data_IF_351152581180
#
_entry.id   IF_351152581180
#
_cell.length_a   1.000
_cell.length_b   1.000
_cell.length_c   1.000
_cell.angle_alpha   90.00
_cell.angle_beta   90.00
_cell.angle_gamma   90.00
#
_symmetry.space_group_name_H-M   'P 1'
#
loop_
_entity.id
_entity.type
_entity.pdbx_description
1 polymer ?
#
# COMPACT_ATOMS: atom_id res chain seq x y z
N UNK A 1 7.60 -37.71 -7.28
CA UNK A 1 7.56 -36.92 -6.15
C UNK A 1 8.17 -35.36 -7.02
N UNK A 2 8.18 -34.49 -6.99
CA UNK A 2 9.01 -33.43 -7.45
C UNK A 2 9.53 -32.72 -6.80
N UNK A 3 11.47 -33.16 -7.69
CA UNK A 3 12.44 -32.81 -7.29
C UNK A 3 12.59 -31.13 -7.19
N UNK A 4 12.72 -30.87 -5.84
CA UNK A 4 12.19 -28.93 -5.97
C UNK A 4 13.67 -28.35 -5.96
N UNK A 5 14.95 -29.14 -5.65
CA UNK A 5 16.51 -29.02 -6.18
C UNK A 5 16.91 -28.69 -7.76
N UNK A 6 16.12 -29.71 -8.28
CA UNK A 6 15.78 -28.89 -9.80
C UNK A 6 15.27 -27.72 -10.19
N UNK A 7 16.45 -26.58 -10.54
CA UNK A 7 15.92 -25.49 -11.28
C UNK A 7 14.95 -25.37 -12.71
N UNK A 8 14.66 -26.33 -13.19
CA UNK A 8 14.30 -26.82 -14.36
C UNK A 8 12.76 -27.27 -14.23
N UNK A 9 12.32 -27.54 -12.68
CA UNK A 9 10.67 -27.45 -12.45
C UNK A 9 10.39 -26.58 -11.73
N UNK A 10 11.28 -25.66 -11.58
CA UNK A 10 10.53 -24.57 -11.44
C UNK A 10 9.76 -23.43 -12.79
N UNK A 11 11.11 -23.85 -13.86
CA UNK A 11 10.63 -23.37 -15.11
C UNK A 11 9.44 -23.60 -15.53
N UNK A 12 8.79 -24.58 -15.60
CA UNK A 12 7.72 -25.83 -16.18
C UNK A 12 6.59 -25.10 -15.14
N UNK A 13 7.05 -25.20 -14.23
CA UNK A 13 5.46 -24.84 -13.31
C UNK A 13 5.43 -23.63 -12.69
N UNK A 14 5.90 -22.55 -12.50
CA UNK A 14 6.37 -21.19 -12.66
C UNK A 14 5.58 -20.14 -13.40
N UNK A 15 4.69 -20.86 -14.07
CA UNK A 15 4.21 -19.79 -15.53
C UNK A 15 3.65 -18.30 -15.19
N UNK A 16 4.00 -17.62 -13.63
CA UNK A 16 4.17 -16.51 -13.63
C UNK A 16 5.07 -15.75 -13.37
N UNK A 17 6.12 -16.24 -13.36
CA UNK A 17 7.50 -15.61 -12.97
C UNK A 17 7.82 -15.56 -11.35
N UNK A 18 6.76 -16.34 -10.59
CA UNK A 18 6.52 -15.73 -8.78
C UNK A 18 7.86 -15.83 -8.25
N UNK A 19 8.25 -16.66 -8.79
CA UNK A 19 10.27 -16.76 -8.29
C UNK A 19 11.02 -15.62 -8.50
N UNK A 20 10.96 -15.17 -9.84
CA UNK A 20 11.90 -13.97 -10.40
C UNK A 20 10.99 -12.86 -9.53
N UNK A 21 9.68 -12.46 -9.34
CA UNK A 21 9.16 -11.44 -8.39
C UNK A 21 9.11 -11.72 -6.95
N UNK A 22 9.87 -12.50 -6.37
CA UNK A 22 10.71 -12.96 -4.82
C UNK A 22 11.83 -12.51 -4.89
N UNK A 23 12.75 -12.57 -5.74
CA UNK A 23 13.84 -12.31 -5.82
C UNK A 23 14.17 -10.91 -5.86
N UNK A 24 13.51 -10.15 -6.83
CA UNK A 24 13.42 -8.84 -6.80
C UNK A 24 13.01 -8.03 -5.69
N UNK A 25 12.35 -8.99 -4.91
CA UNK A 25 11.33 -8.42 -4.01
C UNK A 25 12.21 -7.01 -3.36
N UNK A 26 14.07 -7.35 -2.59
CA UNK A 26 14.56 -6.03 -1.64
C UNK A 26 14.40 -4.77 -2.67
N UNK A 27 14.72 -4.83 -4.34
CA UNK A 27 14.60 -4.01 -5.18
C UNK A 27 13.18 -2.88 -5.69
N UNK A 28 12.10 -4.16 -5.61
CA UNK A 28 10.86 -3.67 -5.42
C UNK A 28 10.66 -2.42 -4.28
N UNK A 29 11.14 -3.12 -2.94
CA UNK A 29 10.86 -1.99 -1.91
C UNK A 29 11.53 -0.48 -2.26
N UNK A 30 13.09 -1.00 -2.54
CA UNK A 30 13.90 0.38 -2.73
C UNK A 30 13.42 1.42 -3.82
N UNK A 31 12.91 0.49 -5.10
CA UNK A 31 11.84 1.42 -5.48
C UNK A 31 10.63 2.28 -5.63
N UNK A 32 9.84 1.61 -4.72
CA UNK A 32 8.46 2.06 -4.33
C UNK A 32 8.88 2.86 -3.01
N UNK A 33 10.17 2.73 -2.13
CA UNK A 33 10.57 3.48 -1.55
C UNK A 33 10.95 4.87 -1.96
N UNK A 34 11.94 5.00 -2.66
CA UNK A 34 12.63 6.51 -3.71
C UNK A 34 11.48 6.94 -4.39
N UNK A 35 9.69 6.45 -5.03
CA UNK A 35 8.97 6.71 -5.50
C UNK A 35 8.39 7.71 -5.01
N UNK A 36 7.87 6.96 -3.49
CA UNK A 36 7.56 7.53 -2.59
C UNK A 36 7.63 8.84 -1.72
N UNK A 37 8.91 8.57 -1.03
CA UNK A 37 9.38 9.82 -1.01
C UNK A 37 9.69 11.10 -1.41
N UNK A 38 9.27 11.12 -3.21
CA UNK A 38 9.08 12.46 -3.95
C UNK A 38 7.81 12.22 -4.79
N UNK A 39 6.80 11.74 -3.39
CA UNK A 39 5.38 12.05 -4.31
C UNK A 39 5.10 13.19 -3.32
N UNK A 40 4.33 14.08 -3.82
CA UNK A 40 3.86 15.28 -3.39
C UNK A 40 2.82 14.97 -2.83
N UNK A 41 1.92 15.15 -1.74
CA UNK A 41 1.12 15.68 -0.88
C UNK A 41 0.45 16.59 -0.51
N UNK A 42 -0.65 16.75 -0.49
CA UNK A 42 -1.23 18.45 -0.72
C UNK A 42 -1.28 18.88 1.26
N UNK A 43 -1.04 20.44 0.84
CA UNK A 43 -1.02 20.93 2.18
C UNK A 43 -2.28 20.21 3.54
N UNK A 44 -1.39 20.64 4.43
CA UNK A 44 -2.92 20.06 5.41
C UNK A 44 -3.10 18.56 5.55
N UNK A 45 -2.81 17.77 4.88
CA UNK A 45 -2.82 16.30 5.28
C UNK A 45 -2.20 15.42 6.34
N UNK A 46 -1.63 16.05 7.31
CA UNK A 46 -0.79 15.95 8.35
C UNK A 46 -1.73 16.19 9.14
N UNK A 47 -2.98 17.11 9.10
CA UNK A 47 -3.20 17.69 10.03
C UNK A 47 -4.91 16.83 10.04
N UNK A 48 -4.97 15.66 10.78
CA UNK A 48 -6.34 14.82 11.17
C UNK A 48 -6.03 14.04 12.12
N UNK A 49 -6.90 13.36 12.81
CA UNK A 49 -6.94 12.91 14.29
C UNK A 49 -7.44 11.56 14.04
N UNK A 50 -7.29 11.01 12.77
CA UNK A 50 -7.58 9.15 12.48
C UNK A 50 -7.04 8.69 10.69
N UNK A 51 -6.94 7.97 10.71
CA UNK A 51 -6.51 7.15 9.06
C UNK A 51 -7.36 6.16 9.14
N UNK A 52 -8.25 5.91 8.11
CA UNK A 52 -8.45 4.80 7.37
C UNK A 52 -7.97 4.25 6.30
N UNK A 53 -7.99 3.12 6.46
CA UNK A 53 -6.94 2.54 5.23
C UNK A 53 -8.43 1.35 4.59
N UNK A 54 -8.67 1.39 3.48
CA UNK A 54 -9.21 0.66 2.61
C UNK A 54 -8.86 -0.38 1.79
N UNK A 55 -8.80 -1.73 1.95
CA UNK A 55 -8.13 -2.68 1.25
C UNK A 55 -8.68 -3.75 1.71
N UNK A 56 -8.13 -4.79 0.19
CA UNK A 56 -8.88 -6.25 0.49
C UNK A 56 -7.15 -6.82 0.62
N UNK A 57 -6.88 -8.02 0.67
CA UNK A 57 -6.12 -9.34 0.88
C UNK A 57 -4.73 -8.01 0.86
N UNK A 58 -3.75 -8.74 -0.05
CA UNK A 58 -2.39 -8.12 0.04
C UNK A 58 -2.46 -6.27 0.72
N UNK A 59 -3.65 -5.65 -0.17
CA UNK A 59 -3.81 -4.22 0.25
C UNK A 59 -3.23 -3.73 1.70
N UNK A 60 -4.57 -4.73 2.31
CA UNK A 60 -5.25 -4.77 3.45
C UNK A 60 -3.96 -5.03 4.32
N UNK A 61 -3.40 -6.01 4.00
CA UNK A 61 -2.03 -6.68 4.96
C UNK A 61 -0.99 -5.46 4.84
N UNK A 62 -0.45 -4.42 4.00
CA UNK A 62 0.14 -3.52 3.99
C UNK A 62 -0.32 -2.55 5.20
N UNK A 63 -1.64 -2.18 5.01
CA UNK A 63 -2.33 -1.42 6.41
C UNK A 63 -2.07 -1.78 7.43
N UNK A 64 -2.60 -3.34 7.31
CA UNK A 64 -1.79 -3.88 9.25
C UNK A 64 -0.87 -3.75 9.90
N UNK A 65 0.15 -3.93 8.85
CA UNK A 65 1.86 -3.62 9.02
C UNK A 65 1.90 -1.87 10.00
N UNK A 66 1.19 -1.27 8.95
CA UNK A 66 1.59 0.28 8.91
C UNK A 66 1.11 0.73 10.60
N UNK A 67 -0.45 0.45 10.66
CA UNK A 67 -1.37 0.15 11.50
C UNK A 67 -0.54 0.16 13.01
N UNK A 68 0.10 -1.26 13.06
CA UNK A 68 1.07 -1.68 13.83
C UNK A 68 2.26 -0.99 14.29
N UNK A 69 2.64 -0.43 13.15
CA UNK A 69 3.86 0.42 13.58
C UNK A 69 3.89 1.94 14.59
N UNK A 70 2.61 2.51 13.60
CA UNK A 70 1.42 3.60 14.37
C UNK A 70 1.53 3.25 15.18
N UNK A 71 0.61 2.45 16.12
CA UNK A 71 0.31 1.77 17.37
C UNK A 71 1.55 2.44 18.54
N UNK A 72 2.76 2.13 18.01
CA UNK A 72 4.11 1.95 18.64
C UNK A 72 4.22 3.43 18.56
N UNK A 73 4.34 3.94 17.61
CA UNK A 73 4.98 5.52 17.73
C UNK A 73 3.99 6.65 17.76
N UNK A 74 2.69 6.20 17.31
CA UNK A 74 1.67 7.26 17.16
C UNK A 74 0.56 7.08 18.29
N UNK A 75 -0.20 7.83 18.52
CA UNK A 75 -1.01 8.58 18.97
C UNK A 75 -2.85 8.05 18.59
N UNK A 76 -2.62 8.25 17.55
CA UNK A 76 -3.41 8.13 16.07
C UNK A 76 -3.94 7.51 15.44
N UNK A 77 -5.50 7.00 15.89
CA UNK A 77 -5.89 6.42 15.61
C UNK A 77 -6.11 5.55 14.09
N UNK A 78 -5.05 3.91 13.80
CA UNK A 78 -5.55 3.89 12.14
C UNK A 78 -6.35 2.64 12.38
N UNK A 79 -7.22 2.32 11.46
CA UNK A 79 -8.52 1.62 10.76
C UNK A 79 -8.33 0.90 9.57
N UNK A 80 -7.95 -0.26 9.60
CA UNK A 80 -8.15 -1.00 8.49
C UNK A 80 -9.24 -2.04 8.10
N UNK A 81 -10.21 -0.71 7.04
CA UNK A 81 -11.66 -1.70 6.86
C UNK A 81 -11.37 -2.30 5.16
N UNK A 82 -12.22 -3.92 5.65
CA UNK A 82 -12.07 -4.73 4.91
C UNK A 82 -13.68 -5.08 4.11
N UNK A 83 -14.72 -3.84 3.94
CA UNK A 83 -15.80 -4.26 3.88
C UNK A 83 -16.37 -2.80 3.20
N UNK A 84 -17.89 -3.70 2.58
CA UNK A 84 -18.61 -2.61 1.55
C UNK A 84 -19.17 -0.99 2.17
N UNK A 85 -19.01 -0.38 1.95
CA UNK A 85 -19.59 1.09 2.43
C UNK A 85 -18.78 1.77 3.17
N UNK A 86 -18.22 2.84 3.62
CA UNK A 86 -18.01 3.81 4.79
C UNK A 86 -17.93 3.61 5.71
N UNK A 87 -17.07 3.07 7.18
CA UNK A 87 -17.62 3.51 8.15
C UNK A 87 -17.98 4.81 8.53
N UNK A 88 -18.94 4.29 9.37
CA UNK A 88 -19.98 6.04 9.98
C UNK A 88 -19.25 7.02 10.58
N UNK A 89 -18.10 6.34 11.29
CA UNK A 89 -16.92 7.82 12.21
C UNK A 89 -16.14 8.35 11.33
N UNK A 90 -16.54 8.24 9.77
CA UNK A 90 -15.36 8.90 9.09
C UNK A 90 -16.14 10.02 8.99
N UNK A 91 -15.15 11.54 9.25
CA UNK A 91 -15.31 12.95 9.26
C UNK A 91 -14.13 13.74 8.52
N UNK A 92 -14.06 15.39 8.60
CA UNK A 92 -13.21 16.14 7.71
C UNK A 92 -11.97 15.63 8.46
N UNK A 93 -11.74 15.28 9.86
CA UNK A 93 -10.74 15.25 10.65
C UNK A 93 -10.16 13.79 10.10
N UNK A 94 -10.54 13.08 9.05
CA UNK A 94 -10.01 11.73 8.72
C UNK A 94 -9.28 11.70 7.25
N UNK A 95 -8.47 10.63 7.61
CA UNK A 95 -7.69 10.63 6.24
C UNK A 95 -8.17 9.43 5.89
N UNK A 96 -8.85 9.31 4.65
CA UNK A 96 -9.34 7.92 4.19
C UNK A 96 -8.07 7.39 2.82
N UNK A 97 -7.52 6.06 2.84
CA UNK A 97 -6.37 6.24 2.11
C UNK A 97 -6.87 4.60 1.37
N UNK A 98 -7.12 4.35 -0.05
CA UNK A 98 -7.92 3.65 -0.72
C UNK A 98 -6.62 3.15 -1.34
N UNK A 99 -6.45 1.49 -0.99
CA UNK A 99 -5.56 0.73 -1.41
C UNK A 99 -5.89 -0.61 -2.12
N UNK A 100 -5.87 -0.62 -3.66
CA UNK A 100 -5.96 -1.63 -3.93
C UNK A 100 -5.25 -1.79 -5.46
N UNK A 101 -4.22 -2.84 -5.18
CA UNK A 101 -3.15 -2.79 -6.54
C UNK A 101 -3.86 -2.78 -7.72
N UNK A 102 -4.62 -4.06 -8.07
CA UNK A 102 -5.77 -3.65 -9.74
C UNK A 102 -6.58 -2.68 -9.37
N UNK A 103 -6.77 -1.23 -8.89
CA UNK A 103 -8.20 -0.67 -8.78
C UNK A 103 -9.00 -0.97 -8.91
N UNK A 104 -9.97 -2.05 -9.22
CA UNK A 104 -11.09 -2.53 -9.56
C UNK A 104 -11.56 -3.64 -8.37
N UNK A 105 -10.97 -3.78 -7.39
CA UNK A 105 -11.80 -4.34 -5.59
C UNK A 105 -13.02 -3.64 -5.17
N UNK A 106 -14.26 -4.40 -5.05
CA UNK A 106 -15.30 -4.21 -5.25
C UNK A 106 -15.44 -3.09 -4.01
N UNK A 107 -15.37 -3.96 -2.81
CA UNK A 107 -15.34 -3.47 -1.82
C UNK A 107 -14.56 -2.09 -1.31
N UNK A 108 -12.99 -1.97 -1.94
CA UNK A 108 -12.44 -0.54 -1.53
C UNK A 108 -13.40 0.34 -2.98
N UNK A 109 -13.83 -0.09 -3.92
CA UNK A 109 -14.79 1.27 -4.62
C UNK A 109 -15.89 1.54 -4.05
N UNK A 110 -17.00 0.26 -3.10
CA UNK A 110 -17.56 1.10 -2.74
C UNK A 110 -17.76 1.62 -1.62
N UNK A 111 -16.44 1.54 -0.56
CA UNK A 111 -15.92 2.00 0.72
C UNK A 111 -15.51 3.55 0.17
N UNK A 112 -14.88 3.60 -0.98
CA UNK A 112 -13.77 5.02 -1.55
C UNK A 112 -14.86 5.47 -2.00
N UNK A 113 -16.11 5.07 -3.23
CA UNK A 113 -17.26 5.74 -3.60
C UNK A 113 -17.88 6.72 -2.61
N UNK A 114 -18.22 6.30 -1.42
CA UNK A 114 -18.89 6.98 -0.33
C UNK A 114 -18.27 8.17 0.08
N UNK A 115 -17.29 7.42 0.60
CA UNK A 115 -16.02 8.67 1.08
C UNK A 115 -15.87 10.00 0.31
N UNK A 116 -16.71 9.68 -0.86
CA UNK A 116 -16.25 11.07 -2.05
C UNK A 116 -17.76 12.15 -1.87
N UNK A 117 -18.62 11.53 -0.61
CA UNK A 117 -19.74 12.36 0.13
C UNK A 117 -19.00 13.03 1.40
N UNK A 118 -18.20 12.29 1.99
CA UNK A 118 -17.63 13.10 2.84
C UNK A 118 -16.74 14.44 2.67
N UNK A 119 -16.44 14.89 4.01
CA UNK A 119 -15.42 16.09 3.93
C UNK A 119 -14.03 15.38 4.33
N UNK A 120 -13.66 14.39 4.36
CA UNK A 120 -12.71 13.59 4.49
C UNK A 120 -11.52 13.63 3.91
N UNK A 121 -10.27 13.94 4.23
CA UNK A 121 -9.09 13.89 3.40
C UNK A 121 -8.70 12.26 2.72
N UNK A 122 -8.64 12.23 1.30
CA UNK A 122 -8.91 11.65 0.51
C UNK A 122 -7.10 10.95 -0.10
N UNK A 123 -7.07 9.95 -0.07
CA UNK A 123 -5.41 9.30 -0.89
C UNK A 123 -5.64 8.33 -1.84
N UNK A 124 -5.22 7.73 -2.70
CA UNK A 124 -5.32 6.59 -3.38
C UNK A 124 -3.85 6.29 -3.53
N UNK A 125 -4.01 4.67 -3.54
CA UNK A 125 -2.82 3.42 -3.79
C UNK A 125 -2.90 3.10 -4.78
N UNK A 126 -2.69 2.47 -6.08
CA UNK A 126 -3.16 1.72 -7.42
C UNK A 126 -2.43 1.36 -7.71
N UNK A 127 -2.33 0.73 -9.06
CA UNK A 127 -1.78 0.68 -10.69
C UNK A 127 -2.92 0.89 -11.42
N UNK A 128 -3.47 1.22 -11.24
CA UNK A 128 -4.73 1.41 -12.36
C UNK A 128 -6.48 1.01 -11.91
N UNK A 129 -6.75 0.73 -13.14
CA UNK A 129 -8.28 0.45 -12.59
C UNK A 129 -9.29 1.67 -12.57
N UNK A 130 -10.34 1.36 -11.94
CA UNK A 130 -11.87 2.15 -11.89
C UNK A 130 -11.11 3.05 -10.74
N UNK A 131 -10.25 2.65 -9.58
CA UNK A 131 -10.19 3.36 -8.32
C UNK A 131 -9.23 4.41 -8.83
N UNK A 132 -8.12 4.11 -9.80
CA UNK A 132 -7.01 5.14 -10.48
C UNK A 132 -8.33 6.03 -10.78
N UNK A 133 -9.44 5.96 -11.78
CA UNK A 133 -10.00 7.26 -12.68
C UNK A 133 -11.06 7.89 -12.12
N UNK A 134 -11.77 7.32 -10.97
CA UNK A 134 -12.45 7.83 -9.81
C UNK A 134 -10.99 8.91 -9.08
N UNK A 135 -10.03 8.40 -9.17
CA UNK A 135 -9.32 9.66 -7.99
C UNK A 135 -8.66 10.42 -9.05
N UNK A 136 -8.47 10.22 -10.40
CA UNK A 136 -8.17 11.75 -11.71
C UNK A 136 -9.64 12.23 -11.34
N UNK A 137 -10.57 12.09 -11.89
CA UNK A 137 -12.05 12.78 -11.85
C UNK A 137 -12.42 13.29 -10.85
N UNK A 138 -12.12 13.66 -9.64
CA UNK A 138 -11.87 14.00 -8.40
C UNK A 138 -11.15 15.12 -8.12
N UNK A 139 -10.15 14.83 -8.18
CA UNK A 139 -8.77 15.72 -8.39
C UNK A 139 -7.89 15.17 -7.11
N UNK A 140 -8.10 14.05 -6.67
CA UNK A 140 -7.38 13.16 -5.17
C UNK A 140 -6.06 12.98 -5.30
N UNK A 141 -5.11 12.61 -5.35
CA UNK A 141 -3.62 12.65 -5.02
C UNK A 141 -3.93 11.04 -5.19
N UNK A 142 -2.75 10.48 -5.97
CA UNK A 142 -2.70 9.14 -6.85
C UNK A 142 -1.34 8.47 -6.26
N UNK A 143 -0.83 7.86 -5.89
CA UNK A 143 -0.18 7.09 -5.71
C UNK A 143 0.01 6.02 -6.63
N UNK A 144 0.29 6.20 -8.30
CA UNK A 144 0.35 4.93 -8.89
C UNK A 144 1.45 4.30 -9.03
N UNK A 145 1.18 2.96 -8.80
CA UNK A 145 2.07 2.07 -8.75
C UNK A 145 2.50 1.43 -10.15
N UNK A 146 3.41 1.95 -10.47
CA UNK A 146 4.67 1.19 -12.26
C UNK A 146 4.95 0.06 -11.76
N UNK A 147 4.37 -1.08 -11.54
CA UNK A 147 4.99 -2.33 -11.38
C UNK A 147 3.76 -3.73 -11.94
N UNK A 148 4.21 -4.29 -13.10
CA UNK A 148 2.98 -5.50 -13.33
C UNK A 148 3.20 -6.78 -12.36
N UNK A 149 2.52 -7.63 -12.06
CA UNK A 149 2.76 -8.59 -11.37
C UNK A 149 1.21 -8.96 -11.02
N UNK A 150 1.42 -10.10 -10.68
CA UNK A 150 0.11 -10.79 -9.79
C UNK A 150 -0.24 -10.37 -8.49
N UNK A 151 -1.09 -10.00 -8.15
CA UNK A 151 -1.38 -9.34 -6.76
C UNK A 151 -0.96 -9.83 -5.60
N UNK A 152 -0.57 -10.73 -5.50
CA UNK A 152 -0.02 -12.04 -3.75
C UNK A 152 1.69 -11.24 -4.79
N UNK A 153 2.23 -10.96 -5.39
CA UNK A 153 3.52 -10.56 -5.81
C UNK A 153 3.79 -8.89 -5.70
N UNK A 154 2.90 -8.54 -5.43
CA UNK A 154 2.77 -6.85 -5.35
C UNK A 154 3.00 -6.07 -3.91
N UNK A 155 2.96 -7.14 -3.05
CA UNK A 155 2.85 -6.39 -1.58
C UNK A 155 4.27 -5.70 -1.39
N UNK A 156 5.90 -5.25 -1.93
CA UNK A 156 5.92 -4.21 -1.42
C UNK A 156 4.84 -3.09 -2.25
N UNK A 157 4.62 -3.01 -3.35
CA UNK A 157 3.56 -1.89 -3.56
C UNK A 157 2.86 -1.33 -2.72
N UNK A 158 1.96 -2.46 -2.12
CA UNK A 158 1.03 -2.05 -1.36
C UNK A 158 1.54 -1.79 0.01
N UNK A 159 2.56 -1.71 0.46
CA UNK A 159 3.73 -1.58 1.83
C UNK A 159 4.20 -0.49 2.06
N UNK A 160 5.17 -0.43 1.19
CA UNK A 160 6.24 0.68 1.19
C UNK A 160 5.49 2.15 0.68
N UNK A 161 4.80 2.23 -0.17
CA UNK A 161 3.79 3.65 -0.25
C UNK A 161 3.24 3.90 0.75
N UNK A 162 2.64 3.15 1.80
CA UNK A 162 1.73 3.46 2.67
C UNK A 162 3.10 3.81 3.72
N UNK A 163 3.92 3.04 4.04
CA UNK A 163 5.31 3.66 5.26
C UNK A 163 5.51 5.06 4.84
N UNK A 164 5.92 5.73 3.54
CA UNK A 164 6.36 6.21 2.78
C UNK A 164 5.12 8.06 3.52
N UNK A 165 4.67 7.47 2.86
CA UNK A 165 3.10 8.63 2.90
C UNK A 165 3.06 8.79 4.89
N UNK A 166 3.00 7.50 5.46
CA UNK A 166 2.55 7.95 6.89
C UNK A 166 4.04 8.56 7.88
N UNK A 167 5.23 8.33 6.96
CA UNK A 167 6.26 9.11 7.46
C UNK A 167 6.44 10.92 6.76
N UNK A 168 5.96 10.84 5.48
CA UNK A 168 6.04 12.11 4.97
C UNK A 168 4.83 12.85 5.56
N UNK A 169 3.43 12.42 6.54
CA UNK A 169 2.74 12.92 7.01
C UNK A 169 3.21 13.31 8.49
N UNK A 170 4.56 12.48 9.04
CA UNK A 170 5.01 12.77 10.29
C UNK A 170 3.83 11.99 11.41
N UNK A 171 3.32 10.69 10.68
CA UNK A 171 2.49 9.69 11.62
C UNK A 171 3.38 8.73 12.03
N UNK A 172 4.42 8.88 11.71
CA UNK A 172 5.51 7.43 11.56
C UNK A 172 6.79 8.50 12.16
N UNK A 173 7.77 8.26 12.69
CA UNK A 173 9.42 8.53 12.44
C UNK A 173 9.83 8.32 11.10
N UNK A 174 11.07 8.32 11.41
CA UNK A 174 12.21 8.12 9.61
C UNK A 174 12.49 6.78 9.90
N UNK A 175 11.95 6.28 8.91
CA UNK A 175 11.97 4.97 8.38
C UNK A 175 13.13 4.63 7.57
N UNK A 176 14.36 4.99 7.12
CA UNK A 176 14.84 4.93 6.35
C UNK A 176 15.63 3.94 7.00
N UNK A 177 16.52 4.03 8.13
CA UNK A 177 17.58 3.32 8.94
C UNK A 177 16.87 1.61 8.45
N UNK A 178 15.43 1.98 9.34
CA UNK A 178 14.86 0.41 9.35
C UNK A 178 14.38 -0.59 7.99
N UNK A 179 14.46 0.33 7.17
CA UNK A 179 13.61 0.20 6.01
C UNK A 179 15.21 -0.78 5.47
N UNK A 180 16.23 0.10 4.88
CA UNK A 180 17.61 -0.30 4.74
C UNK A 180 18.07 -1.50 5.52
N UNK A 181 18.23 -1.80 7.16
CA UNK A 181 18.39 -3.08 7.44
C UNK A 181 17.60 -4.09 6.89
N UNK A 182 15.98 -3.97 6.85
CA UNK A 182 15.12 -5.24 6.22
C UNK A 182 15.66 -5.33 4.96
N UNK A 183 16.09 -4.39 3.92
CA UNK A 183 16.65 -4.68 2.60
C UNK A 183 17.94 -5.37 2.61
N UNK A 184 18.54 -5.14 3.50
CA UNK A 184 20.09 -5.90 4.00
C UNK A 184 19.66 -7.36 4.09
N UNK A 185 18.82 -7.63 5.18
CA UNK A 185 18.62 -8.77 5.50
C UNK A 185 17.56 -9.57 4.31
N UNK A 186 16.71 -9.22 3.75
CA UNK A 186 15.98 -9.08 2.64
C UNK A 186 17.11 -9.80 1.19
N UNK A 187 17.77 -8.92 0.95
CA UNK A 187 19.14 -9.33 -0.17
C UNK A 187 19.86 -10.24 0.28
N UNK A 188 20.05 -10.65 1.34
CA UNK A 188 20.83 -11.99 1.78
C UNK A 188 19.90 -13.05 1.31
N UNK A 189 18.72 -13.10 1.98
CA UNK A 189 17.65 -14.30 2.07
C UNK A 189 17.15 -14.75 0.44
N UNK A 190 17.17 -13.52 -0.49
CA UNK A 190 16.84 -14.12 -1.84
C UNK A 190 17.98 -14.14 -2.65
N UNK A 191 18.84 -14.76 -2.00
CA UNK A 191 20.20 -15.19 -2.74
C UNK A 191 19.92 -16.61 -3.07
#
# INVERSE_FOLDING_TARGET
>A
MVDLDNLLVYQQLDSSGMLSHLREFPEQCQKAWERVLKFDLPKGYSKVSKVVILGMGGSAIGGDIVRRLALAESKLPVWVHRDYGLPPFVDESTLVIASSYSGNTEETLSAFTESLKSRAKKLVITSGGKLKHLAEQEGIPAFVVDYQAPSRAAFPHNFIPLLGIFQKLALLGDKSADLQEALDILNKLSR
#
